data_IF_430837200084
#
_entry.id   IF_430837200084
#
_cell.length_a   1.000
_cell.length_b   1.000
_cell.length_c   1.000
_cell.angle_alpha   90.00
_cell.angle_beta   90.00
_cell.angle_gamma   90.00
#
_symmetry.space_group_name_H-M   'P 1'
#
loop_
_entity.id
_entity.type
_entity.pdbx_description
1 polymer ?
#
# COMPACT_ATOMS: atom_id res chain seq x y z
N UNK A 1 -43.49 8.06 -23.08
CA UNK A 1 -42.79 7.18 -22.06
C UNK A 1 -41.00 7.46 -22.45
N UNK A 2 -40.46 8.36 -21.16
CA UNK A 2 -39.02 8.66 -21.39
C UNK A 2 -38.30 7.10 -20.73
N UNK A 3 -37.48 6.52 -21.37
CA UNK A 3 -36.40 6.03 -20.39
C UNK A 3 -35.31 6.76 -20.00
N UNK A 4 -35.44 6.30 -18.48
CA UNK A 4 -34.29 6.95 -18.17
C UNK A 4 -33.63 6.01 -17.85
N UNK A 5 -31.93 5.84 -18.50
CA UNK A 5 -30.81 5.12 -18.69
C UNK A 5 -30.08 5.29 -17.01
N UNK A 6 -30.25 4.26 -16.01
CA UNK A 6 -29.84 4.20 -14.97
C UNK A 6 -28.12 3.97 -15.31
N UNK A 7 -27.29 4.99 -14.86
CA UNK A 7 -26.06 5.00 -15.55
C UNK A 7 -25.62 3.54 -14.16
N UNK A 8 -25.24 2.21 -14.37
CA UNK A 8 -24.95 1.24 -12.87
C UNK A 8 -23.49 2.21 -13.21
N UNK A 9 -22.81 2.50 -11.77
CA UNK A 9 -20.95 2.71 -11.73
C UNK A 9 -20.90 2.45 -11.85
N UNK A 10 -19.57 2.10 -12.61
CA UNK A 10 -18.47 1.80 -12.03
C UNK A 10 -17.45 1.35 -10.97
N UNK A 11 -18.19 0.39 -10.35
CA UNK A 11 -17.41 -0.40 -9.11
C UNK A 11 -16.26 -0.58 -9.09
N UNK A 12 -15.27 0.87 -8.73
CA UNK A 12 -13.80 0.66 -9.06
C UNK A 12 -13.10 -0.54 -8.93
N UNK A 13 -12.06 -0.77 -9.33
CA UNK A 13 -11.14 -1.93 -9.33
C UNK A 13 -10.19 -1.88 -7.45
N UNK A 14 -10.36 -0.67 -7.14
CA UNK A 14 -9.96 -0.35 -5.55
C UNK A 14 -10.99 -1.64 -4.28
N UNK A 15 -11.77 -1.95 -5.40
CA UNK A 15 -12.17 -2.93 -3.97
C UNK A 15 -12.23 -4.11 -4.41
N UNK A 16 -11.42 -4.63 -5.19
CA UNK A 16 -11.25 -5.97 -5.77
C UNK A 16 -10.60 -7.37 -4.45
N UNK A 17 -11.30 -7.96 -4.31
CA UNK A 17 -10.64 -9.48 -3.39
C UNK A 17 -9.18 -9.40 -4.09
N UNK A 18 -8.09 -9.83 -3.07
CA UNK A 18 -6.26 -10.10 -3.50
C UNK A 18 -6.12 -11.45 -2.75
N UNK A 19 -5.12 -11.79 -3.77
CA UNK A 19 -4.97 -13.41 -3.40
C UNK A 19 -3.62 -12.95 -3.43
N UNK A 20 -2.99 -13.34 -2.34
CA UNK A 20 -1.80 -14.09 -2.14
C UNK A 20 -1.40 -15.39 -2.42
N UNK A 21 0.31 -15.57 -2.89
CA UNK A 21 0.65 -16.72 -2.81
C UNK A 21 1.62 -17.26 -2.81
N UNK A 22 2.34 -18.27 -2.84
CA UNK A 22 3.57 -18.53 -2.43
C UNK A 22 3.70 -19.32 -0.71
N UNK A 23 4.45 -19.97 -0.49
CA UNK A 23 4.63 -20.24 1.36
C UNK A 23 4.85 -19.71 2.27
N UNK A 24 5.63 -18.96 1.81
CA UNK A 24 6.34 -17.95 2.82
C UNK A 24 5.28 -16.71 3.16
N UNK A 25 4.78 -16.01 2.26
CA UNK A 25 3.91 -15.05 2.14
C UNK A 25 2.64 -15.56 2.48
N UNK A 26 2.13 -16.45 2.40
CA UNK A 26 0.70 -17.13 2.58
C UNK A 26 1.24 -17.07 4.69
N UNK A 27 2.30 -17.68 5.15
CA UNK A 27 2.00 -17.92 6.61
C UNK A 27 2.37 -17.02 7.29
N UNK A 28 3.46 -15.92 6.41
CA UNK A 28 3.36 -14.18 6.86
C UNK A 28 2.18 -13.75 7.11
N UNK A 29 1.31 -13.97 6.57
CA UNK A 29 0.39 -13.18 6.35
C UNK A 29 -0.67 -13.70 7.28
N UNK A 30 -0.62 -14.87 7.21
CA UNK A 30 -1.39 -15.67 8.47
C UNK A 30 -1.23 -15.05 9.76
N UNK A 31 0.43 -15.22 9.84
CA UNK A 31 0.85 -15.10 11.76
C UNK A 31 0.72 -13.97 11.65
N UNK A 32 0.54 -12.81 11.10
CA UNK A 32 0.34 -11.10 10.96
C UNK A 32 -1.05 -10.60 10.90
N UNK A 33 -2.07 -11.68 11.42
CA UNK A 33 -3.31 -11.78 11.90
C UNK A 33 -3.84 -10.76 10.93
N UNK A 34 -3.67 -10.72 9.45
CA UNK A 34 -4.52 -10.20 8.08
C UNK A 34 -5.46 -10.65 8.14
N UNK A 35 -6.34 -9.70 7.86
CA UNK A 35 -8.13 -10.63 7.68
C UNK A 35 -7.61 -11.67 6.03
N UNK A 36 -8.56 -12.85 6.36
CA UNK A 36 -8.51 -13.74 5.40
C UNK A 36 -9.91 -14.15 4.90
N UNK A 37 -10.47 -14.85 4.18
CA UNK A 37 -11.23 -15.23 3.81
C UNK A 37 -11.44 -17.00 3.57
N UNK A 38 -10.51 -17.42 2.95
CA UNK A 38 -10.03 -18.89 2.41
C UNK A 38 -8.59 -18.94 2.07
N UNK A 39 -8.20 -20.14 2.63
CA UNK A 39 -6.42 -20.60 1.97
C UNK A 39 -7.26 -21.85 0.94
N UNK A 40 -6.39 -21.96 0.11
CA UNK A 40 -6.06 -22.95 -0.84
C UNK A 40 -5.46 -23.57 -1.06
N UNK A 41 -5.40 -24.84 -1.28
CA UNK A 41 -4.12 -25.97 -1.58
C UNK A 41 -4.77 -26.42 -2.46
N UNK A 42 -3.40 -26.78 -3.46
CA UNK A 42 -3.45 -27.52 -4.24
C UNK A 42 -3.39 -28.63 -4.31
N UNK A 43 -4.26 -29.62 -5.09
CA UNK A 43 -3.85 -31.45 -5.05
C UNK A 43 -2.72 -31.94 -4.97
N UNK A 44 -2.15 -33.00 -4.43
CA UNK A 44 -0.60 -33.70 -4.58
C UNK A 44 0.53 -32.47 -4.44
N UNK A 45 0.52 -31.81 -3.65
CA UNK A 45 1.48 -31.26 -3.12
C UNK A 45 2.12 -31.66 -2.06
N UNK A 46 3.77 -31.69 -1.98
CA UNK A 46 4.35 -31.56 -0.64
C UNK A 46 3.81 -31.30 0.88
N UNK A 47 3.33 -31.21 1.67
CA UNK A 47 2.83 -30.65 2.56
C UNK A 47 4.43 -30.41 3.46
N UNK A 48 5.02 -29.51 3.33
CA UNK A 48 6.39 -29.13 4.78
C UNK A 48 5.45 -28.27 5.36
N UNK A 49 6.61 -28.13 6.49
CA UNK A 49 6.31 -27.18 7.94
C UNK A 49 5.50 -25.71 7.64
N UNK A 50 5.76 -25.44 6.32
CA UNK A 50 4.95 -23.91 5.70
C UNK A 50 3.25 -23.83 5.44
N UNK A 51 3.28 -24.93 4.89
CA UNK A 51 1.95 -25.76 4.38
C UNK A 51 0.84 -26.03 5.55
N UNK A 52 1.65 -26.99 6.36
CA UNK A 52 1.10 -27.27 7.76
C UNK A 52 0.69 -26.24 8.87
N UNK A 53 1.75 -25.64 8.79
CA UNK A 53 1.80 -24.32 9.53
C UNK A 53 0.57 -23.14 9.59
N UNK A 54 0.54 -22.99 7.94
CA UNK A 54 -0.59 -22.02 7.43
C UNK A 54 -2.26 -22.77 7.70
N UNK A 55 -2.49 -24.24 7.45
CA UNK A 55 -3.32 -24.70 7.34
C UNK A 55 -4.04 -24.97 8.97
N UNK A 56 -2.77 -24.77 10.11
CA UNK A 56 -2.91 -24.85 10.92
C UNK A 56 -3.15 -23.47 12.00
N UNK A 57 -2.83 -22.48 11.17
CA UNK A 57 -3.45 -21.03 11.42
C UNK A 57 -4.60 -21.28 11.36
N UNK A 58 -4.58 -21.29 9.95
CA UNK A 58 -6.32 -21.02 9.17
C UNK A 58 -7.69 -21.61 9.71
N UNK A 59 -7.05 -23.25 10.48
CA UNK A 59 -8.19 -24.17 10.95
C UNK A 59 -8.51 -23.71 12.56
N UNK A 60 -7.62 -22.55 12.88
CA UNK A 60 -7.86 -22.16 14.33
C UNK A 60 -8.14 -20.76 14.35
N UNK A 61 -7.72 -19.99 13.28
CA UNK A 61 -8.63 -18.93 13.19
C UNK A 61 -10.08 -18.92 12.56
N UNK A 62 -10.67 -20.34 12.04
CA UNK A 62 -12.23 -20.16 11.24
C UNK A 62 -11.83 -19.67 9.87
N UNK A 63 -10.56 -19.83 9.72
CA UNK A 63 -10.48 -19.10 8.07
C UNK A 63 -10.99 -20.54 7.36
N UNK A 64 -11.67 -20.88 6.17
CA UNK A 64 -11.64 -22.23 5.54
C UNK A 64 -10.80 -22.69 4.62
N UNK A 65 -10.46 -24.10 4.31
CA UNK A 65 -9.56 -24.63 4.25
C UNK A 65 -9.94 -25.36 3.10
N UNK A 66 -9.48 -24.80 1.28
CA UNK A 66 -9.85 -25.67 0.75
C UNK A 66 -9.27 -26.48 -0.64
N UNK A 67 -9.34 -27.36 -0.70
CA UNK A 67 -8.18 -28.58 -1.74
C UNK A 67 -8.58 -27.85 -2.80
N UNK A 68 -8.00 -27.35 -4.01
CA UNK A 68 -8.36 -27.48 -5.42
C UNK A 68 -7.11 -27.38 -6.10
N UNK A 69 -7.76 -28.15 -7.60
CA UNK A 69 -6.81 -28.39 -8.62
C UNK A 69 -5.80 -27.67 -8.98
N UNK A 70 -4.73 -28.00 -9.45
CA UNK A 70 -3.39 -26.74 -9.67
C UNK A 70 -4.03 -25.92 -10.34
N UNK A 71 -5.08 -26.06 -11.62
CA UNK A 71 -5.52 -25.33 -13.11
C UNK A 71 -6.26 -24.17 -11.90
N UNK A 72 -7.28 -24.41 -10.98
CA UNK A 72 -7.90 -23.45 -10.06
C UNK A 72 -6.98 -22.03 -9.14
N UNK A 73 -5.81 -22.99 -9.22
CA UNK A 73 -4.46 -22.17 -8.25
C UNK A 73 -3.84 -21.20 -9.48
N UNK A 74 -3.32 -21.93 -10.38
CA UNK A 74 -2.94 -20.90 -11.77
C UNK A 74 -3.79 -19.87 -11.96
N UNK A 75 -5.29 -19.94 -11.96
CA UNK A 75 -6.36 -18.72 -12.26
C UNK A 75 -6.40 -17.84 -11.06
N UNK A 76 -6.60 -18.28 -10.16
CA UNK A 76 -6.93 -17.61 -8.75
C UNK A 76 -5.35 -16.24 -8.99
N UNK A 77 -3.96 -17.05 -9.08
CA UNK A 77 -3.05 -16.02 -8.85
C UNK A 77 -2.53 -15.45 -10.27
N UNK A 78 -3.17 -15.59 -11.12
CA UNK A 78 -2.70 -14.60 -12.58
C UNK A 78 -2.15 -15.62 -13.28
N UNK A 79 -1.41 -16.98 -13.22
CA UNK A 79 -0.82 -17.63 -14.22
C UNK A 79 0.83 -17.24 -14.31
N UNK A 80 1.04 -16.15 -13.73
CA UNK A 80 2.77 -15.63 -13.86
C UNK A 80 3.40 -15.55 -12.25
N UNK A 81 2.67 -16.16 -11.50
CA UNK A 81 3.22 -16.36 -9.97
C UNK A 81 3.61 -17.92 -9.86
N UNK A 82 4.88 -17.98 -9.08
CA UNK A 82 5.05 -19.15 -8.82
C UNK A 82 4.48 -19.09 -7.33
N UNK A 83 3.36 -19.79 -7.66
CA UNK A 83 2.18 -19.41 -6.15
C UNK A 83 2.33 -21.60 -4.94
N UNK A 84 3.62 -22.21 -5.31
CA UNK A 84 3.94 -23.02 -4.81
C UNK A 84 2.77 -24.58 -4.25
N UNK A 85 1.95 -23.99 -4.94
CA UNK A 85 0.69 -24.70 -4.60
C UNK A 85 -0.67 -24.00 -3.42
N UNK A 86 -0.66 -22.98 -3.03
CA UNK A 86 -1.26 -22.24 -1.84
C UNK A 86 -1.49 -20.90 -2.05
N UNK A 87 -2.31 -20.69 -1.94
CA UNK A 87 -2.94 -19.28 -2.18
C UNK A 87 -3.39 -18.79 -0.97
N UNK A 88 -3.80 -17.81 -0.39
CA UNK A 88 -4.86 -16.99 0.33
C UNK A 88 -5.42 -15.65 -0.01
N UNK A 89 -7.08 -15.93 -0.07
CA UNK A 89 -7.54 -15.12 -0.62
C UNK A 89 -7.61 -14.16 0.74
N UNK A 90 -7.60 -12.58 0.84
CA UNK A 90 -7.91 -11.75 1.68
C UNK A 90 -8.83 -10.93 1.26
N UNK A 91 -9.48 -10.17 1.78
CA UNK A 91 -10.94 -9.45 1.87
C UNK A 91 -10.12 -8.20 1.07
N UNK A 92 -11.12 -6.93 0.32
CA UNK A 92 -11.11 -5.89 -0.12
C UNK A 92 -10.58 -4.89 0.99
N UNK A 93 -9.38 -3.79 0.83
CA UNK A 93 -9.56 -2.67 2.48
C UNK A 93 -10.17 -1.67 1.72
N UNK A 94 -10.57 -0.79 2.85
CA UNK A 94 -11.41 -0.24 2.54
C UNK A 94 -10.56 1.33 2.06
N UNK A 95 -9.50 1.50 1.03
CA UNK A 95 -9.19 2.47 0.82
C UNK A 95 -9.76 4.49 0.93
N UNK A 96 -9.25 5.24 1.44
CA UNK A 96 -9.85 6.58 1.33
C UNK A 96 -9.54 7.10 -0.03
N UNK A 97 -10.30 8.23 -0.03
CA UNK A 97 -9.85 9.06 -1.18
C UNK A 97 -9.20 9.92 -0.91
N UNK A 98 -8.12 10.47 -1.29
CA UNK A 98 -7.27 11.72 -0.93
C UNK A 98 -7.48 12.60 -0.17
N UNK A 99 -8.14 13.21 -0.60
CA UNK A 99 -9.37 14.48 0.08
C UNK A 99 -9.83 13.73 1.25
N UNK A 100 -10.41 12.87 1.70
CA UNK A 100 -10.57 12.30 2.71
C UNK A 100 -9.83 12.23 3.44
N UNK A 101 -8.25 11.75 3.46
CA UNK A 101 -7.63 11.33 3.92
C UNK A 101 -6.63 12.52 4.60
N UNK A 102 -7.02 13.58 3.70
CA UNK A 102 -6.64 15.03 4.13
C UNK A 102 -7.60 15.91 5.56
N UNK A 103 -9.04 15.72 5.02
CA UNK A 103 -10.15 16.01 6.06
C UNK A 103 -9.60 15.71 7.71
N UNK A 104 -9.21 13.79 7.62
CA UNK A 104 -8.95 13.05 8.89
C UNK A 104 -8.09 13.90 9.33
N UNK A 105 -6.68 14.09 8.61
CA UNK A 105 -5.40 14.50 8.84
C UNK A 105 -5.53 16.11 9.56
N UNK A 106 -5.89 16.45 9.12
CA UNK A 106 -6.35 17.75 9.60
C UNK A 106 -7.14 17.87 10.69
N UNK A 107 -8.62 17.19 10.99
CA UNK A 107 -9.02 17.15 12.46
C UNK A 107 -8.14 16.33 13.50
N UNK A 108 -6.81 15.58 13.13
CA UNK A 108 -6.05 15.23 13.71
C UNK A 108 -4.68 15.69 14.56
N UNK A 109 -4.82 16.57 13.58
CA UNK A 109 -3.41 17.68 13.47
C UNK A 109 -3.58 18.82 12.93
N UNK A 110 -3.10 19.71 13.53
CA UNK A 110 -2.57 21.36 12.92
C UNK A 110 -1.97 21.42 11.56
N UNK A 111 -0.84 20.26 12.11
CA UNK A 111 0.31 19.59 10.70
C UNK A 111 0.45 18.55 10.80
N UNK A 112 -0.20 18.35 9.85
CA UNK A 112 -0.40 16.72 9.03
C UNK A 112 0.28 16.27 8.64
N UNK A 113 1.40 15.31 8.51
CA UNK A 113 2.27 14.53 7.46
C UNK A 113 1.99 13.99 6.75
N UNK A 114 1.35 14.00 5.49
CA UNK A 114 0.84 12.59 4.67
C UNK A 114 2.03 12.37 3.69
N UNK A 115 2.31 10.67 3.72
CA UNK A 115 3.38 10.48 2.31
C UNK A 115 2.35 9.91 1.23
N UNK A 116 3.19 10.11 -0.15
CA UNK A 116 2.38 10.08 -1.11
C UNK A 116 3.65 8.84 -1.91
N UNK A 117 3.19 7.90 -2.52
CA UNK A 117 3.97 6.82 -3.40
C UNK A 117 4.23 7.31 -5.27
N UNK A 118 5.25 7.66 -5.55
CA UNK A 118 4.87 7.84 -7.13
C UNK A 118 5.23 6.75 -7.95
N UNK A 119 5.05 5.30 -7.53
CA UNK A 119 5.32 4.44 -7.73
C UNK A 119 5.51 3.07 -7.03
N UNK A 120 5.04 2.01 -7.01
CA UNK A 120 5.35 1.12 -6.39
C UNK A 120 6.38 -0.49 -7.07
N UNK A 121 6.78 -0.33 -7.13
CA UNK A 121 7.47 -1.57 -7.28
C UNK A 121 8.14 -3.25 -6.66
N UNK A 122 7.98 -3.08 -5.41
CA UNK A 122 8.01 -4.45 -4.30
C UNK A 122 7.12 -3.92 -3.27
N UNK A 123 5.90 -4.92 -3.18
CA UNK A 123 5.00 -4.81 -1.95
C UNK A 123 5.44 -4.74 -0.60
N UNK A 124 6.90 -5.63 -0.61
CA UNK A 124 7.19 -5.90 0.83
C UNK A 124 7.86 -4.44 1.32
N UNK A 125 8.49 -3.77 0.36
CA UNK A 125 8.80 -2.23 0.86
C UNK A 125 7.61 -1.07 1.04
N UNK A 126 6.33 -1.93 0.44
CA UNK A 126 5.75 -0.84 0.90
C UNK A 126 5.36 -0.92 2.31
N UNK A 127 5.18 -2.28 2.57
CA UNK A 127 4.97 -2.32 4.32
C UNK A 127 5.66 -1.59 5.18
N UNK A 128 7.14 -1.74 4.80
CA UNK A 128 8.32 -0.81 5.75
C UNK A 128 7.87 0.61 5.48
N UNK A 129 7.66 0.81 4.51
CA UNK A 129 7.39 2.43 4.30
C UNK A 129 6.00 2.82 4.63
N UNK A 130 4.90 2.20 5.57
CA UNK A 130 4.09 2.42 5.84
C UNK A 130 4.16 2.50 7.07
N UNK A 131 5.15 1.59 7.73
CA UNK A 131 5.26 1.43 9.12
C UNK A 131 6.10 2.76 9.51
N UNK A 132 7.17 3.00 9.04
CA UNK A 132 7.70 4.24 8.91
C UNK A 132 7.64 5.32 9.03
N UNK A 133 6.81 5.42 8.25
CA UNK A 133 5.43 6.88 8.51
C UNK A 133 4.91 6.98 9.49
N UNK A 134 4.49 5.68 10.05
CA UNK A 134 3.80 5.99 11.19
C UNK A 134 4.60 6.16 12.51
N UNK A 135 5.64 5.28 12.47
CA UNK A 135 6.69 5.90 13.52
C UNK A 135 7.39 7.23 13.54
N UNK A 136 6.99 8.03 12.65
CA UNK A 136 7.14 9.52 12.43
C UNK A 136 6.19 10.23 12.77
N UNK A 137 4.88 9.68 13.48
CA UNK A 137 3.55 10.60 13.61
C UNK A 137 3.20 10.92 11.80
N UNK A 138 3.44 10.02 10.84
CA UNK A 138 2.54 10.99 9.57
C UNK A 138 0.98 10.24 10.07
N UNK A 139 0.58 10.72 9.41
CA UNK A 139 -1.18 10.95 9.44
C UNK A 139 -1.58 10.06 8.04
N UNK A 140 -1.19 9.59 7.23
CA UNK A 140 -1.58 8.84 6.67
C UNK A 140 -0.86 8.79 5.12
N UNK A 141 -0.97 7.33 4.37
CA UNK A 141 -0.07 6.98 3.11
C UNK A 141 -1.11 6.81 1.57
N UNK A 142 -0.62 7.70 0.58
CA UNK A 142 -1.00 7.98 -0.91
C UNK A 142 -0.48 6.72 -1.26
N UNK A 143 -1.47 5.65 -2.22
CA UNK A 143 -0.64 5.06 -3.46
C UNK A 143 -1.11 5.37 -4.82
N UNK A 144 -1.00 4.60 -5.37
CA UNK A 144 -1.26 4.97 -6.95
C UNK A 144 -2.35 3.79 -7.08
N UNK A 145 -2.93 4.32 -8.23
CA UNK A 145 -4.41 2.91 -8.07
C UNK A 145 -3.54 2.09 -8.80
N UNK A 146 -2.81 2.05 -9.60
CA UNK A 146 -1.99 1.04 -10.72
C UNK A 146 -1.36 0.60 -9.52
N UNK A 147 -1.73 -0.34 -8.97
CA UNK A 147 -0.77 -1.05 -7.80
C UNK A 147 -0.50 -2.96 -8.22
N UNK A 148 0.78 -3.19 -7.84
CA UNK A 148 0.91 -4.46 -7.58
C UNK A 148 0.42 -5.24 -6.64
N UNK A 149 0.53 -6.50 -6.94
CA UNK A 149 -0.07 -7.69 -6.26
C UNK A 149 0.84 -7.73 -4.83
N UNK A 150 -0.20 -7.58 -3.84
CA UNK A 150 0.34 -7.38 -2.38
C UNK A 150 0.12 -6.17 -1.75
N UNK A 151 -0.14 -5.32 -2.40
CA UNK A 151 -0.55 -3.37 -1.64
C UNK A 151 -1.68 -4.42 -0.57
N UNK A 152 -2.82 -4.93 -0.85
CA UNK A 152 -4.00 -4.98 0.16
C UNK A 152 -3.08 -5.03 1.28
N UNK A 153 -2.44 -6.34 0.99
CA UNK A 153 -2.01 -7.52 1.85
C UNK A 153 -1.30 -6.68 2.97
N UNK A 154 -0.67 -5.91 2.26
CA UNK A 154 0.87 -4.98 2.98
C UNK A 154 -0.19 -3.77 4.11
N UNK A 155 -0.94 -3.02 2.81
CA UNK A 155 -2.30 -2.20 3.98
C UNK A 155 -3.21 -2.56 5.31
N UNK A 156 -3.65 -3.86 4.94
CA UNK A 156 -3.84 -4.79 6.41
C UNK A 156 -2.84 -5.39 6.98
N UNK A 157 -1.74 -5.48 6.86
CA UNK A 157 -1.02 -5.83 7.85
C UNK A 157 -0.27 -4.68 8.89
N UNK A 158 -0.31 -3.25 7.90
CA UNK A 158 -0.28 -2.38 8.95
C UNK A 158 -1.16 -1.94 9.90
N UNK A 159 -2.67 -2.17 9.27
CA UNK A 159 -4.10 -1.76 10.20
C UNK A 159 -4.16 -2.78 11.32
N UNK A 160 -3.37 -3.85 11.43
CA UNK A 160 -3.29 -5.33 12.01
C UNK A 160 -2.50 -5.33 12.97
N UNK A 161 -1.64 -4.46 13.32
CA UNK A 161 -0.66 -3.96 13.56
C UNK A 161 -0.93 -3.03 14.54
N UNK A 162 -0.83 -3.52 16.41
CA UNK A 162 -1.68 -2.51 17.10
C UNK A 162 -1.47 -1.25 17.29
N UNK A 163 -0.06 -0.82 17.07
CA UNK A 163 0.34 0.46 17.45
C UNK A 163 0.17 1.65 16.37
N UNK A 164 -0.56 1.29 14.78
CA UNK A 164 -0.48 2.15 14.09
C UNK A 164 -2.05 1.79 13.11
N UNK A 165 -2.84 2.62 13.16
CA UNK A 165 -3.93 2.30 12.47
C UNK A 165 -3.84 3.44 11.18
N UNK A 166 -2.92 2.99 10.51
CA UNK A 166 -2.16 4.15 9.14
C UNK A 166 -2.92 3.95 7.98
N UNK A 167 -4.36 5.10 7.85
CA UNK A 167 -4.97 4.97 7.11
C UNK A 167 -4.56 5.50 5.48
N UNK A 168 -4.61 4.48 4.47
CA UNK A 168 -4.23 4.85 3.35
C UNK A 168 -5.51 4.89 2.66
N UNK A 169 -4.89 5.53 1.20
CA UNK A 169 -5.37 6.04 0.33
C UNK A 169 -5.17 5.37 -0.89
N UNK A 170 -5.99 5.77 -1.97
CA UNK A 170 -5.56 5.06 -3.46
C UNK A 170 -5.88 6.91 -4.57
N UNK A 171 -4.95 7.35 -4.59
CA UNK A 171 -4.84 8.12 -5.60
C UNK A 171 -4.76 7.69 -7.36
N UNK A 172 -6.05 7.93 -7.75
CA UNK A 172 -6.50 7.87 -9.44
C UNK A 172 -5.21 8.82 -10.30
N UNK A 173 -5.01 9.33 -10.14
CA UNK A 173 -4.26 10.53 -10.80
C UNK A 173 -3.52 11.56 -9.32
N UNK A 174 -1.69 11.22 -9.10
CA UNK A 174 -1.53 11.55 -8.03
C UNK A 174 -0.89 13.16 -8.73
N UNK A 175 -0.65 13.99 -9.56
CA UNK A 175 -0.67 14.88 -10.35
C UNK A 175 -1.76 15.93 -10.10
N UNK A 176 -2.74 15.21 -10.08
CA UNK A 176 -3.95 15.73 -9.24
C UNK A 176 -4.25 15.97 -7.94
N UNK A 177 -4.12 15.01 -7.61
CA UNK A 177 -4.01 15.01 -5.38
C UNK A 177 -3.27 16.39 -5.18
N UNK A 178 -1.98 16.33 -5.96
CA UNK A 178 -0.94 17.17 -5.58
C UNK A 178 -1.48 18.35 -6.02
N UNK A 179 -2.02 18.81 -6.62
CA UNK A 179 -2.93 20.25 -7.09
C UNK A 179 -3.63 20.32 -6.17
N UNK A 180 -4.74 19.24 -6.06
CA UNK A 180 -5.75 19.48 -4.84
C UNK A 180 -5.63 20.16 -3.22
N UNK A 181 -3.84 18.93 -3.13
CA UNK A 181 -3.71 19.75 -1.67
C UNK A 181 -2.79 21.14 -1.72
N UNK A 182 -2.16 21.41 -3.01
CA UNK A 182 -1.47 22.46 -2.59
C UNK A 182 -2.46 23.76 -2.32
N UNK A 183 -3.51 23.78 -3.49
CA UNK A 183 -4.61 24.87 -3.32
C UNK A 183 -5.54 24.75 -1.89
N UNK A 184 -5.39 23.47 -1.15
CA UNK A 184 -5.65 23.64 0.53
C UNK A 184 -4.80 23.87 1.22
N UNK A 185 -3.65 24.69 0.86
CA UNK A 185 -2.29 25.12 1.90
C UNK A 185 -1.30 23.88 2.23
N UNK A 186 -1.32 22.38 1.79
CA UNK A 186 -0.70 21.51 2.00
C UNK A 186 0.92 22.26 1.09
N UNK A 187 1.84 21.76 2.00
CA UNK A 187 3.36 21.90 0.97
C UNK A 187 3.81 20.90 0.63
N UNK A 188 3.81 20.53 -0.43
CA UNK A 188 4.29 19.55 -1.31
C UNK A 188 6.06 19.43 -1.57
N UNK A 189 6.72 18.50 -0.94
CA UNK A 189 8.14 18.04 -1.03
C UNK A 189 8.23 16.72 -1.71
N UNK A 190 8.91 16.85 -2.74
CA UNK A 190 9.25 15.39 -3.31
C UNK A 190 10.74 14.83 -3.08
N UNK A 191 11.18 13.93 -2.79
CA UNK A 191 12.20 13.59 -2.01
C UNK A 191 13.25 12.33 -3.63
N UNK A 192 13.84 13.10 -4.31
CA UNK A 192 14.55 12.20 -5.38
C UNK A 192 15.78 11.79 -4.40
N UNK A 193 16.37 10.99 -5.77
CA UNK A 193 17.52 10.15 -5.16
C UNK A 193 19.11 11.34 -6.23
N UNK A 194 18.37 11.67 -6.95
CA UNK A 194 19.72 12.26 -8.16
C UNK A 194 19.68 13.87 -7.93
N UNK A 195 19.35 14.68 -7.17
CA UNK A 195 19.46 16.54 -7.49
C UNK A 195 20.35 16.67 -6.43
N UNK A 196 20.54 17.56 -6.45
CA UNK A 196 21.97 18.32 -5.80
C UNK A 196 21.62 19.27 -5.24
N UNK A 197 20.87 19.23 -4.50
CA UNK A 197 19.70 20.48 -3.06
C UNK A 197 20.40 19.04 -1.83
N UNK A 198 21.10 19.70 -0.99
CA UNK A 198 21.40 20.17 0.41
C UNK A 198 19.78 20.17 1.10
N UNK A 199 19.77 19.67 2.22
CA UNK A 199 18.81 19.34 2.97
C UNK A 199 18.01 21.06 3.36
N UNK A 200 17.13 21.09 2.77
CA UNK A 200 16.43 23.01 2.56
C UNK A 200 16.51 23.37 4.02
N UNK A 201 16.54 24.81 3.83
CA UNK A 201 16.40 25.53 4.58
C UNK A 201 14.90 26.24 4.89
N UNK A 202 13.89 25.09 4.71
CA UNK A 202 12.75 25.57 4.69
C UNK A 202 12.39 24.93 6.00
N UNK A 203 11.16 25.76 6.66
CA UNK A 203 10.48 25.57 8.08
C UNK A 203 9.48 25.00 7.99
N UNK A 204 9.78 23.63 7.86
CA UNK A 204 8.60 22.29 7.94
C UNK A 204 7.34 22.63 8.79
N UNK A 205 7.68 23.40 9.79
CA UNK A 205 6.82 23.70 11.24
C UNK A 205 5.39 24.22 10.79
N UNK A 206 5.09 25.18 9.72
CA UNK A 206 4.42 26.26 9.56
C UNK A 206 3.31 25.61 9.00
N UNK A 207 3.24 24.62 7.98
CA UNK A 207 2.35 24.31 7.12
C UNK A 207 2.02 22.57 7.31
N UNK A 208 0.62 21.93 6.79
CA UNK A 208 0.96 20.61 6.27
C UNK A 208 1.62 19.76 5.03
N UNK A 209 1.80 19.11 5.72
CA UNK A 209 2.92 18.73 4.22
C UNK A 209 2.96 17.10 3.65
N UNK A 210 2.85 17.46 2.32
CA UNK A 210 2.92 16.07 1.24
C UNK A 210 3.94 15.84 1.21
N UNK A 211 4.99 14.72 1.75
CA UNK A 211 5.94 14.36 1.18
C UNK A 211 5.90 12.77 -0.05
N UNK A 212 6.52 12.97 -1.31
CA UNK A 212 6.11 12.35 -2.15
C UNK A 212 8.06 11.40 -2.59
N UNK A 213 7.36 10.21 -2.44
CA UNK A 213 8.86 9.64 -2.52
C UNK A 213 8.89 8.73 -3.86
N UNK A 214 9.68 8.69 -4.40
CA UNK A 214 10.04 8.10 -5.70
C UNK A 214 10.14 6.55 -5.52
N UNK A 215 9.67 5.70 -6.77
CA UNK A 215 9.90 4.41 -6.89
C UNK A 215 11.33 4.42 -6.83
N UNK A 216 12.01 3.04 -6.48
CA UNK A 216 13.55 2.47 -6.73
C UNK A 216 13.71 2.17 -7.74
N UNK A 217 14.91 2.77 -8.11
CA UNK A 217 15.82 2.99 -9.91
C UNK A 217 15.47 3.69 -10.97
N UNK A 218 13.86 4.56 -10.39
CA UNK A 218 13.13 5.75 -11.56
C UNK A 218 13.18 6.91 -10.85
N UNK A 219 13.10 7.34 -9.60
CA UNK A 219 12.89 8.35 -8.81
C UNK A 219 11.61 8.97 -8.89
N UNK A 220 11.47 10.06 -8.95
CA UNK A 220 10.08 10.73 -9.39
C UNK A 220 9.75 10.86 -10.30
N UNK A 221 8.67 10.83 -11.11
CA UNK A 221 8.30 11.33 -12.44
C UNK A 221 8.46 12.53 -12.92
N UNK A 222 8.88 13.06 -13.84
CA UNK A 222 8.91 14.38 -14.27
C UNK A 222 7.46 15.21 -13.78
N UNK A 223 6.77 14.92 -14.09
CA UNK A 223 5.26 15.93 -14.07
C UNK A 223 5.28 15.80 -12.74
N UNK A 224 5.55 14.70 -11.34
CA UNK A 224 5.35 14.92 -9.83
C UNK A 224 6.38 16.36 -9.79
N UNK A 225 7.48 15.79 -10.05
CA UNK A 225 8.79 17.25 -10.21
C UNK A 225 8.15 18.20 -10.01
N UNK A 226 7.43 18.72 -10.78
CA UNK A 226 7.05 19.94 -12.01
C UNK A 226 6.16 20.26 -11.18
N UNK A 227 5.15 19.40 -10.15
CA UNK A 227 4.35 19.85 -9.44
C UNK A 227 4.58 20.07 -7.65
N UNK A 228 5.84 19.50 -7.60
CA UNK A 228 6.34 19.91 -5.94
C UNK A 228 6.51 21.18 -6.01
N UNK A 229 6.29 21.41 -4.55
CA UNK A 229 6.79 23.01 -4.03
C UNK A 229 7.94 23.28 -3.83
N UNK A 230 8.61 22.20 -3.31
CA UNK A 230 10.38 22.07 -3.38
C UNK A 230 10.80 20.53 -3.50
N UNK A 231 11.95 20.00 -4.22
CA UNK A 231 12.71 18.74 -4.40
C UNK A 231 13.69 19.07 -3.63
N UNK A 232 13.96 17.39 -2.69
CA UNK A 232 14.93 17.27 -1.50
C UNK A 232 15.63 16.42 -2.67
N UNK A 233 16.96 16.02 -2.50
CA UNK A 233 18.02 15.01 -3.17
C UNK A 233 18.77 14.70 -1.96
N UNK A 234 18.00 13.41 -1.60
CA UNK A 234 18.84 12.19 -0.76
C UNK A 234 19.19 11.25 -1.85
N UNK A 235 20.65 10.65 -1.05
CA UNK A 235 21.20 9.39 -1.59
C UNK A 235 19.56 8.12 -0.94
N UNK A 236 19.54 7.44 -2.69
CA UNK A 236 17.99 6.32 -2.19
C UNK A 236 18.88 5.28 -1.10
N UNK A 237 20.03 5.10 -0.56
CA UNK A 237 20.44 4.30 0.25
C UNK A 237 20.39 4.78 1.52
N UNK A 238 20.41 6.60 1.69
CA UNK A 238 20.20 7.53 2.82
C UNK A 238 18.39 7.62 3.26
N UNK A 239 18.03 7.71 1.88
CA UNK A 239 16.50 7.97 2.64
C UNK A 239 15.59 6.60 2.92
N UNK A 240 16.30 5.53 2.13
CA UNK A 240 15.87 3.95 2.57
C UNK A 240 16.11 3.69 4.16
N UNK A 241 17.28 4.30 4.42
CA UNK A 241 17.74 3.91 5.87
C UNK A 241 17.05 4.82 6.59
N UNK A 242 16.85 6.22 6.07
CA UNK A 242 16.10 7.29 7.62
C UNK A 242 14.44 6.69 7.83
N UNK A 243 14.02 5.82 6.73
CA UNK A 243 12.69 5.56 6.35
C UNK A 243 12.49 4.06 7.59
N UNK A 244 14.02 3.42 7.32
CA UNK A 244 14.43 1.85 7.85
C UNK A 244 14.32 2.37 9.64
N UNK A 245 15.28 3.34 9.81
CA UNK A 245 15.95 3.42 10.94
C UNK A 245 14.65 4.01 11.94
N UNK A 246 13.32 4.37 11.28
CA UNK A 246 12.42 4.61 12.51
C UNK A 246 11.69 2.81 12.52
N UNK A 247 12.30 1.99 12.61
CA UNK A 247 11.86 0.87 13.34
C UNK A 247 12.74 0.13 14.18
#
# INVERSE_FOLDING_TARGET
GQFVASKTGKSSKANATEVLSGRNSVVEALRAKIPATALYIAQRIDYDDRVRDAISIANNRGISVNEVTRVEIDRMTGGDSVHQGIALQVPPYNYKDPNELLDRALSESTLPLIVALDGITDPRNLGAIIRSVAAFGGNGVILPQRRSVGVTAAAWKTSAGAAARMPVALAANLNQTIKEYKRRGVFVVGLDGDGDVSLPKFDLHDKPLLVIVGSEGKGLSRLVQENCDQIISIPISQATESLNAGI
#
